data_IF_213971546895
#
_entry.id   IF_213971546895
#
_cell.length_a   1.000
_cell.length_b   1.000
_cell.length_c   1.000
_cell.angle_alpha   90.00
_cell.angle_beta   90.00
_cell.angle_gamma   90.00
#
_symmetry.space_group_name_H-M   'P 1'
#
loop_
_entity.id
_entity.type
_entity.pdbx_description
1 polymer ?
#
# COMPACT_ATOMS: atom_id res chain seq x y z
N UNK A 1 -20.96 6.81 -0.01
CA UNK A 1 -19.91 5.69 1.11
C UNK A 1 -18.87 5.22 -0.32
N UNK A 2 -18.05 5.24 0.10
CA UNK A 2 -16.77 4.10 -1.40
C UNK A 2 -16.40 3.21 -0.93
N UNK A 3 -16.20 2.02 -1.88
CA UNK A 3 -15.99 0.93 -1.57
C UNK A 3 -14.95 0.51 -0.37
N UNK A 4 -13.77 1.82 -0.43
CA UNK A 4 -12.63 2.06 0.66
C UNK A 4 -13.41 2.13 2.15
N UNK A 5 -14.26 3.11 2.25
CA UNK A 5 -14.91 3.40 3.57
C UNK A 5 -15.61 2.36 3.82
N UNK A 6 -15.91 0.90 3.36
CA UNK A 6 -16.14 0.05 3.78
C UNK A 6 -15.31 -1.29 3.99
N UNK A 7 -14.13 -1.16 3.73
CA UNK A 7 -12.56 -1.83 3.73
C UNK A 7 -12.21 -1.31 4.98
N UNK A 8 -12.01 -0.30 5.45
CA UNK A 8 -11.70 0.36 6.83
C UNK A 8 -12.45 -0.12 7.87
N UNK A 9 -13.81 -0.03 8.09
CA UNK A 9 -14.97 -0.50 8.70
C UNK A 9 -14.68 -1.92 8.93
N UNK A 10 -14.14 -2.65 8.16
CA UNK A 10 -14.53 -3.82 8.39
C UNK A 10 -13.03 -4.57 9.45
N UNK A 11 -11.91 -4.08 9.51
CA UNK A 11 -10.66 -3.83 10.24
C UNK A 11 -11.02 -3.29 11.62
N UNK A 12 -11.20 -2.26 11.51
CA UNK A 12 -11.87 -1.43 12.86
C UNK A 12 -13.52 -2.34 13.41
N UNK A 13 -13.86 -2.78 12.97
CA UNK A 13 -14.88 -3.69 13.74
C UNK A 13 -14.71 -5.04 14.25
N UNK A 14 -13.54 -5.67 13.40
CA UNK A 14 -12.94 -6.63 14.30
C UNK A 14 -12.35 -5.85 15.26
N UNK A 15 -11.17 -5.25 15.04
CA UNK A 15 -10.68 -4.86 16.27
C UNK A 15 -11.31 -4.28 17.57
N UNK A 16 -13.21 -3.79 17.25
CA UNK A 16 -13.52 -2.90 17.83
C UNK A 16 -14.35 -4.48 18.84
N UNK A 17 -14.67 -5.67 17.99
CA UNK A 17 -15.19 -6.61 18.33
C UNK A 17 -14.85 -7.46 19.07
N UNK A 18 -13.21 -7.26 18.77
CA UNK A 18 -12.64 -8.13 20.05
C UNK A 18 -12.39 -7.26 20.97
N UNK A 19 -11.98 -6.09 21.56
CA UNK A 19 -12.38 -5.32 22.82
C UNK A 19 -13.39 -4.79 23.19
N UNK A 20 -14.48 -5.73 22.98
CA UNK A 20 -15.64 -4.96 23.10
C UNK A 20 -16.34 -6.69 24.10
N UNK A 21 -15.99 -7.79 23.06
CA UNK A 21 -16.36 -8.83 23.15
C UNK A 21 -15.72 -10.02 23.42
N UNK A 22 -14.31 -10.00 23.19
CA UNK A 22 -13.20 -10.81 23.67
C UNK A 22 -13.45 -12.05 23.24
N UNK A 23 -13.74 -13.09 24.44
CA UNK A 23 -13.61 -14.38 24.41
C UNK A 23 -15.42 -14.71 23.96
N UNK A 24 -16.36 -13.80 23.73
CA UNK A 24 -17.17 -14.67 22.79
C UNK A 24 -17.64 -15.13 21.56
N UNK A 25 -18.24 -15.93 21.30
CA UNK A 25 -17.77 -16.64 19.82
C UNK A 25 -18.58 -15.84 19.23
N UNK A 26 -17.69 -15.54 17.96
CA UNK A 26 -17.68 -14.42 16.77
C UNK A 26 -18.13 -15.14 15.62
N UNK A 27 -18.02 -16.35 15.31
CA UNK A 27 -18.12 -17.06 14.32
C UNK A 27 -18.17 -18.76 14.93
N UNK A 28 -19.19 -19.56 14.51
CA UNK A 28 -19.17 -20.54 13.79
C UNK A 28 -19.52 -21.38 12.99
N UNK A 29 -18.70 -22.16 12.96
CA UNK A 29 -18.81 -23.24 11.43
C UNK A 29 -18.75 -24.67 11.30
N UNK A 30 -20.06 -25.26 11.51
CA UNK A 30 -19.80 -26.59 11.93
C UNK A 30 -19.53 -26.91 13.71
N UNK A 31 -19.22 -27.27 13.85
CA UNK A 31 -18.62 -28.23 15.54
C UNK A 31 -17.55 -26.78 15.74
N UNK A 32 -16.89 -25.86 14.91
CA UNK A 32 -15.55 -25.23 14.97
C UNK A 32 -16.20 -23.99 15.69
N UNK A 33 -16.13 -22.95 16.75
CA UNK A 33 -16.18 -21.77 16.92
C UNK A 33 -14.48 -21.05 17.22
N UNK A 34 -15.27 -19.59 16.86
CA UNK A 34 -14.01 -18.60 16.91
C UNK A 34 -14.57 -17.65 17.68
N UNK A 35 -13.51 -17.52 19.15
CA UNK A 35 -14.04 -15.93 19.62
C UNK A 35 -14.11 -14.92 19.09
N UNK A 36 -14.35 -13.28 19.18
CA UNK A 36 -13.60 -12.40 18.70
C UNK A 36 -12.37 -12.32 18.82
N UNK A 37 -11.59 -11.93 19.93
CA UNK A 37 -9.93 -12.65 19.89
C UNK A 37 -9.52 -13.51 18.99
N UNK A 38 -9.89 -14.81 18.91
CA UNK A 38 -8.99 -15.60 17.99
C UNK A 38 -9.23 -15.29 16.02
N UNK A 39 -10.61 -14.38 16.18
CA UNK A 39 -11.11 -13.69 14.30
C UNK A 39 -9.85 -12.44 14.29
N UNK A 40 -9.38 -11.51 15.13
CA UNK A 40 -8.39 -10.99 15.58
C UNK A 40 -7.30 -11.50 15.08
N UNK A 41 -6.56 -12.27 16.38
CA UNK A 41 -5.09 -12.60 16.15
C UNK A 41 -5.08 -13.58 14.21
N UNK A 42 -6.31 -14.33 13.81
CA UNK A 42 -6.17 -14.80 12.96
C UNK A 42 -5.77 -14.13 11.31
N UNK A 43 -6.93 -12.82 11.88
CA UNK A 43 -6.53 -11.68 10.60
C UNK A 43 -5.53 -11.48 10.45
N UNK A 44 -4.84 -10.88 11.69
CA UNK A 44 -3.13 -10.39 12.09
C UNK A 44 -2.56 -11.43 11.39
N UNK A 45 -2.77 -12.58 11.88
CA UNK A 45 -1.67 -13.31 11.16
C UNK A 45 -1.73 -13.92 10.00
N UNK A 46 -2.81 -13.64 9.02
CA UNK A 46 -2.89 -13.96 7.29
C UNK A 46 -2.45 -12.68 6.84
N UNK A 47 -2.73 -11.32 7.09
CA UNK A 47 -2.17 -10.23 7.32
C UNK A 47 -0.58 -10.32 6.71
N UNK A 48 0.13 -10.61 8.15
CA UNK A 48 1.28 -10.89 8.33
C UNK A 48 1.89 -11.66 7.57
N UNK A 49 1.34 -13.42 7.25
CA UNK A 49 1.58 -13.92 6.12
C UNK A 49 1.61 -13.30 4.89
N UNK A 50 0.89 -12.82 4.19
CA UNK A 50 0.78 -12.23 2.95
C UNK A 50 1.84 -11.32 2.83
N UNK A 51 2.02 -10.26 4.11
CA UNK A 51 3.43 -9.20 4.04
C UNK A 51 4.81 -10.15 3.95
N UNK A 52 4.53 -11.23 4.23
CA UNK A 52 6.19 -11.76 4.29
C UNK A 52 6.14 -12.81 3.21
N UNK A 53 5.58 -12.87 2.33
CA UNK A 53 5.58 -13.40 0.93
C UNK A 53 5.65 -12.93 0.04
N UNK A 54 5.06 -11.71 0.35
CA UNK A 54 5.09 -10.25 -1.01
C UNK A 54 5.79 -9.25 -0.77
N UNK A 55 6.83 -9.19 -1.43
CA UNK A 55 7.37 -8.34 -2.03
C UNK A 55 5.88 -6.90 -2.52
N UNK A 56 5.98 -6.22 -1.40
CA UNK A 56 4.55 -5.27 -2.13
C UNK A 56 4.01 -5.70 -3.49
N UNK A 57 2.77 -6.12 -3.69
CA UNK A 57 2.76 -6.86 -5.07
C UNK A 57 2.30 -5.88 -6.32
N UNK A 58 2.44 -4.79 -6.07
CA UNK A 58 2.26 -3.36 -6.74
C UNK A 58 3.04 -2.27 -7.09
N UNK A 59 4.49 -2.40 -6.99
CA UNK A 59 5.69 -1.19 -7.11
C UNK A 59 5.29 -1.57 -8.70
N UNK A 60 5.58 -2.73 -9.03
CA UNK A 60 5.74 -2.97 -10.59
C UNK A 60 4.64 -2.59 -11.45
N UNK A 61 3.18 -2.96 -11.02
CA UNK A 61 2.19 -3.13 -12.12
C UNK A 61 1.62 -1.25 -11.64
N UNK A 62 2.04 -0.60 -10.26
CA UNK A 62 2.09 0.73 -10.81
C UNK A 62 2.33 1.37 -11.18
N UNK A 63 3.83 1.36 -11.26
CA UNK A 63 5.64 1.83 -12.04
C UNK A 63 4.85 1.20 -13.73
N UNK A 64 4.96 0.27 -14.13
CA UNK A 64 4.09 0.33 -15.27
C UNK A 64 3.02 1.02 -15.85
N UNK A 65 1.83 1.07 -15.04
CA UNK A 65 0.57 1.63 -15.61
C UNK A 65 1.56 3.77 -16.13
N UNK A 66 1.78 3.91 -15.14
CA UNK A 66 2.57 5.01 -15.04
C UNK A 66 3.44 5.52 -15.97
N UNK A 67 4.58 4.41 -16.05
CA UNK A 67 5.77 4.47 -17.56
C UNK A 67 4.82 4.48 -18.81
N UNK A 68 3.81 4.00 -18.69
CA UNK A 68 2.48 4.55 -19.52
C UNK A 68 2.07 5.53 -20.40
N UNK A 69 2.25 6.36 -19.06
CA UNK A 69 1.84 7.87 -19.41
C UNK A 69 2.61 8.38 -20.18
N UNK A 70 2.77 9.21 -21.70
CA UNK A 70 3.50 9.64 -22.59
C UNK A 70 4.60 10.38 -21.82
N UNK A 71 4.33 11.55 -20.79
CA UNK A 71 5.10 12.29 -20.57
C UNK A 71 6.06 11.73 -19.29
N UNK A 72 6.00 10.47 -19.02
CA UNK A 72 6.48 9.63 -17.73
C UNK A 72 7.75 9.16 -18.37
N UNK A 73 9.24 9.25 -17.96
CA UNK A 73 10.35 8.61 -18.65
C UNK A 73 10.42 7.36 -17.34
N UNK A 74 10.51 7.28 -16.51
CA UNK A 74 10.11 6.13 -15.45
C UNK A 74 9.83 6.55 -14.36
N UNK A 75 9.68 5.41 -13.69
CA UNK A 75 8.89 5.39 -12.24
C UNK A 75 9.57 4.74 -11.44
N UNK A 76 9.23 5.20 -10.15
CA UNK A 76 9.65 4.33 -8.95
C UNK A 76 8.73 4.65 -7.50
N UNK A 77 7.87 3.18 -7.42
CA UNK A 77 6.86 2.83 -6.61
C UNK A 77 7.36 2.37 -5.04
N UNK A 78 7.35 3.15 -4.32
CA UNK A 78 7.12 2.50 -3.05
C UNK A 78 6.13 2.69 -1.95
N UNK A 79 5.87 2.13 -0.60
CA UNK A 79 5.14 2.24 0.44
C UNK A 79 5.87 3.10 1.31
N UNK A 80 5.19 4.04 1.85
CA UNK A 80 5.63 5.35 2.56
C UNK A 80 4.81 4.98 3.66
N UNK A 81 5.63 5.80 4.97
CA UNK A 81 4.49 5.36 6.62
C UNK A 81 3.04 6.28 6.18
N UNK A 82 1.55 5.68 6.49
CA UNK A 82 0.66 6.42 6.53
C UNK A 82 -0.47 6.39 8.11
N UNK A 83 -0.68 7.39 8.62
CA UNK A 83 -1.34 7.22 10.09
C UNK A 83 -2.75 6.68 9.85
N UNK A 84 -3.09 7.02 8.67
CA UNK A 84 -4.48 6.53 7.84
C UNK A 84 -4.63 4.87 7.78
N UNK A 85 -3.55 4.58 7.08
CA UNK A 85 -3.36 3.31 6.14
C UNK A 85 -2.42 2.60 6.77
N UNK A 86 -1.18 2.60 8.05
CA UNK A 86 -0.60 2.04 8.22
C UNK A 86 1.00 2.57 6.99
N UNK A 87 0.65 1.96 6.00
CA UNK A 87 1.85 2.26 4.45
C UNK A 87 0.52 2.33 3.57
N UNK A 88 1.27 4.00 2.56
CA UNK A 88 0.76 4.44 1.54
C UNK A 88 1.35 4.03 0.10
N UNK A 89 0.48 4.21 -1.07
CA UNK A 89 1.83 3.98 -2.67
C UNK A 89 1.80 5.73 -2.38
N UNK A 90 3.49 5.76 -2.78
CA UNK A 90 4.15 6.79 -3.28
C UNK A 90 4.45 6.30 -4.37
N UNK A 91 4.57 7.47 -5.38
CA UNK A 91 4.94 7.38 -6.68
C UNK A 91 6.33 8.39 -6.94
N UNK A 92 7.20 7.76 -7.59
CA UNK A 92 8.41 8.78 -7.49
C UNK A 92 8.73 8.80 -9.54
N UNK A 93 8.99 9.78 -9.81
CA UNK A 93 8.41 10.24 -11.12
C UNK A 93 9.88 11.04 -11.58
N UNK A 94 10.09 10.43 -12.93
CA UNK A 94 11.05 11.42 -13.86
C UNK A 94 10.71 11.46 -14.94
N UNK A 95 10.44 12.76 -15.42
CA UNK A 95 9.59 13.28 -16.82
C UNK A 95 10.22 13.11 -17.87
N UNK A 96 9.92 13.04 -19.18
CA UNK A 96 10.07 13.44 -20.37
C UNK A 96 10.43 14.55 -21.26
N UNK A 97 10.82 15.43 -20.39
CA UNK A 97 10.28 17.34 -20.23
C UNK A 97 9.61 17.86 -19.16
N UNK A 98 8.48 18.61 -19.60
CA UNK A 98 7.53 19.37 -18.94
C UNK A 98 6.63 18.07 -17.87
N UNK A 99 6.37 17.89 -16.89
CA UNK A 99 6.08 17.09 -15.78
C UNK A 99 4.70 17.20 -15.95
N UNK A 100 3.90 15.68 -16.28
CA UNK A 100 1.91 16.12 -16.17
C UNK A 100 1.61 16.57 -14.53
N UNK A 101 0.66 17.20 -14.46
CA UNK A 101 -0.25 16.97 -13.38
C UNK A 101 -0.34 15.93 -12.47
N UNK A 102 -0.36 15.59 -11.04
CA UNK A 102 -0.25 14.88 -10.46
C UNK A 102 -1.60 14.12 -10.51
N UNK A 103 -2.49 14.79 -10.78
CA UNK A 103 -3.50 14.69 -10.45
C UNK A 103 -4.00 13.73 -12.07
N UNK A 104 -3.58 14.15 -13.20
CA UNK A 104 -3.18 14.02 -14.25
C UNK A 104 -2.88 11.86 -14.58
N UNK A 105 -1.87 12.06 -13.92
CA UNK A 105 -0.82 10.95 -13.44
C UNK A 105 -1.93 10.05 -12.45
N UNK A 106 -2.58 10.21 -11.65
CA UNK A 106 -3.68 9.27 -11.09
C UNK A 106 -4.79 9.10 -11.92
N UNK A 107 -5.58 10.14 -12.58
CA UNK A 107 -6.48 9.52 -13.59
C UNK A 107 -6.14 8.36 -14.81
N UNK A 108 -4.74 8.68 -15.12
CA UNK A 108 -4.23 7.55 -16.18
C UNK A 108 -3.93 6.21 -15.65
N UNK A 109 -3.29 6.30 -14.59
CA UNK A 109 -3.65 4.75 -13.53
C UNK A 109 -5.08 4.61 -13.02
N UNK A 110 -5.91 5.15 -13.27
CA UNK A 110 -7.20 4.43 -13.04
C UNK A 110 -7.75 3.61 -14.03
N UNK A 111 -7.28 3.79 -15.37
CA UNK A 111 -8.11 3.33 -16.13
C UNK A 111 -7.29 1.63 -16.55
N UNK A 112 -6.14 1.48 -15.48
CA UNK A 112 -5.32 0.04 -15.50
C UNK A 112 -5.54 -0.47 -14.47
N UNK A 113 -5.38 0.47 -13.26
CA UNK A 113 -5.46 -0.26 -12.37
C UNK A 113 -6.77 -0.20 -10.57
N UNK A 114 -6.73 -0.77 -10.03
CA UNK A 114 -7.80 -0.47 -8.62
C UNK A 114 -7.72 0.52 -8.34
N UNK A 115 -8.67 0.94 -7.51
CA UNK A 115 -8.70 2.44 -6.71
C UNK A 115 -7.30 1.83 -5.89
N UNK A 116 -7.67 0.79 -4.79
CA UNK A 116 -6.68 0.63 -3.48
C UNK A 116 -4.91 0.61 -4.04
N UNK A 117 -4.85 0.83 -5.35
CA UNK A 117 -3.45 0.71 -6.01
C UNK A 117 -3.03 2.02 -6.42
N UNK A 118 -3.78 2.97 -6.49
CA UNK A 118 -3.45 4.05 -7.12
C UNK A 118 -2.60 4.67 -6.01
N UNK A 119 -1.41 5.14 -6.54
CA UNK A 119 -0.78 5.95 -5.90
C UNK A 119 -1.66 7.29 -4.94
N UNK A 120 -0.95 7.70 -3.75
CA UNK A 120 -1.36 8.76 -2.89
C UNK A 120 -0.86 9.66 -3.13
N UNK A 121 0.65 9.39 -3.11
CA UNK A 121 1.74 10.60 -3.31
C UNK A 121 2.32 10.70 -4.55
N UNK A 122 2.37 11.42 -5.81
CA UNK A 122 3.38 12.09 -6.83
C UNK A 122 4.56 13.09 -6.45
N UNK A 123 5.75 11.91 -6.51
CA UNK A 123 6.93 12.94 -6.12
C UNK A 123 7.81 13.30 -7.57
N UNK A 124 7.92 14.39 -8.00
CA UNK A 124 9.10 14.70 -9.02
C UNK A 124 10.25 14.23 -8.51
N UNK A 125 11.35 13.60 -9.70
CA UNK A 125 12.24 13.97 -8.87
C UNK A 125 13.18 13.84 -10.33
N UNK A 126 14.08 14.30 -10.12
CA UNK A 126 15.58 14.53 -11.53
C UNK A 126 15.62 12.99 -11.89
N UNK A 127 16.13 12.77 -10.92
CA UNK A 127 16.49 10.71 -11.53
C UNK A 127 16.11 9.88 -10.46
N UNK A 128 15.71 8.83 -10.86
CA UNK A 128 15.96 7.63 -9.83
C UNK A 128 17.50 7.21 -9.39
N UNK A 129 17.60 7.03 -8.32
CA UNK A 129 18.85 6.26 -7.62
C UNK A 129 19.17 4.95 -7.90
N UNK A 130 20.07 4.52 -9.06
CA UNK A 130 20.18 3.43 -9.30
C UNK A 130 21.47 2.61 -8.27
N UNK A 131 22.07 1.32 -8.54
CA UNK A 131 22.79 0.98 -8.17
C UNK A 131 23.97 0.82 -9.20
N UNK A 132 25.24 0.42 -9.21
CA UNK A 132 26.33 0.12 -10.33
C UNK A 132 26.09 -0.67 -11.04
N UNK A 133 24.96 -1.52 -11.37
CA UNK A 133 24.37 -2.27 -11.78
C UNK A 133 22.81 -1.56 -13.21
N UNK A 134 23.00 -0.27 -12.42
CA UNK A 134 21.63 0.42 -12.73
C UNK A 134 20.31 -0.21 -12.27
N UNK A 135 19.99 -1.12 -11.58
CA UNK A 135 19.22 -1.26 -11.09
C UNK A 135 18.28 -0.03 -9.58
N UNK A 136 17.04 0.10 -9.77
CA UNK A 136 16.40 1.10 -8.90
C UNK A 136 16.84 0.99 -7.18
N UNK A 137 17.36 1.73 -6.72
CA UNK A 137 17.61 1.41 -5.52
C UNK A 137 16.68 1.54 -4.26
N UNK A 138 15.29 0.96 -4.46
CA UNK A 138 14.00 1.43 -3.55
C UNK A 138 14.23 1.63 -1.93
N UNK A 139 15.20 1.06 -1.33
CA UNK A 139 15.78 1.11 -0.39
C UNK A 139 15.98 2.56 0.09
N UNK A 140 17.17 3.08 -0.72
CA UNK A 140 17.60 4.25 -0.59
C UNK A 140 16.32 5.51 -0.47
N UNK A 141 15.45 4.93 -1.30
CA UNK A 141 13.99 6.04 -1.65
C UNK A 141 13.48 5.91 -0.57
N UNK A 142 13.20 4.95 -0.24
CA UNK A 142 12.25 4.62 0.98
C UNK A 142 12.81 5.01 2.33
N UNK A 143 14.13 4.74 3.33
CA UNK A 143 14.38 5.06 4.08
C UNK A 143 14.45 6.24 4.71
N UNK A 144 14.14 7.52 3.81
CA UNK A 144 13.92 8.32 4.31
C UNK A 144 12.68 9.09 5.44
N UNK A 145 11.58 7.87 4.82
CA UNK A 145 10.22 8.20 4.92
C UNK A 145 10.23 7.40 6.79
N UNK A 146 10.97 6.36 6.55
CA UNK A 146 10.71 5.59 7.72
C UNK A 146 11.67 6.01 8.53
N UNK A 147 12.48 7.08 8.67
CA UNK A 147 14.05 7.65 9.82
C UNK A 147 12.71 8.13 10.96
N UNK A 148 12.95 7.43 12.16
CA UNK A 148 12.46 7.71 13.53
C UNK A 148 10.81 7.01 13.40
N UNK A 149 10.65 5.80 13.20
CA UNK A 149 9.71 5.54 12.89
C UNK A 149 9.87 3.95 13.85
N UNK A 150 9.29 3.64 14.76
CA UNK A 150 9.43 2.44 15.82
C UNK A 150 9.15 0.88 14.41
N UNK A 151 7.64 1.45 14.29
CA UNK A 151 7.46 0.77 13.35
C UNK A 151 7.86 0.53 11.86
N UNK A 152 8.76 -0.75 11.49
CA UNK A 152 9.09 -0.75 10.00
C UNK A 152 8.31 -1.88 9.39
N UNK A 153 7.35 -1.98 8.66
CA UNK A 153 6.52 -2.68 7.56
C UNK A 153 7.32 -3.68 6.58
#
# INVERSE_FOLDING_TARGET
MSREDHFMLLNELIDVGAAAHGGRVAVRFGTAELSFTEVDQLSRSIASLLAARAAPLYPKEVEDALVGHAQVAEALVIGVPSEQWGEEVAAFIVARGTPPDSAALIDHCRAFLAGYKLPKQIHFIDEIPKSAVGKPLRRAVREPFWAGRERRI
#
